data_IF_361942457454
#
_entry.id   IF_361942457454
#
_cell.length_a   1.000
_cell.length_b   1.000
_cell.length_c   1.000
_cell.angle_alpha   90.00
_cell.angle_beta   90.00
_cell.angle_gamma   90.00
#
_symmetry.space_group_name_H-M   'P 1'
#
loop_
_entity.id
_entity.type
_entity.pdbx_description
1 polymer ?
#
# COMPACT_ATOMS: atom_id res chain seq x y z
N UNK A 1 -23.52 10.92 -18.13
CA UNK A 1 -21.91 11.33 -17.36
C UNK A 1 -21.53 10.47 -16.70
N UNK A 2 -20.41 9.61 -16.87
CA UNK A 2 -19.88 8.76 -16.10
C UNK A 2 -19.30 9.84 -14.74
N UNK A 3 -19.35 10.40 -13.99
CA UNK A 3 -19.28 10.68 -12.79
C UNK A 3 -17.46 9.81 -12.50
N UNK A 4 -16.68 10.94 -11.90
CA UNK A 4 -15.57 10.19 -11.35
C UNK A 4 -15.79 9.89 -10.25
N UNK A 5 -15.24 8.62 -9.91
CA UNK A 5 -14.85 7.67 -8.17
C UNK A 5 -13.52 7.88 -7.84
N UNK A 6 -13.71 8.88 -6.49
CA UNK A 6 -12.57 9.05 -6.18
C UNK A 6 -12.62 7.75 -4.71
N UNK A 7 -11.44 7.18 -4.80
CA UNK A 7 -10.77 6.46 -3.63
C UNK A 7 -9.75 7.28 -2.75
N UNK A 8 -10.10 6.49 -1.35
CA UNK A 8 -8.81 6.75 -0.61
C UNK A 8 -8.69 5.47 -0.02
N UNK A 9 -7.63 5.24 0.36
CA UNK A 9 -6.66 4.07 1.11
C UNK A 9 -6.39 4.90 2.62
N UNK A 10 -6.45 3.90 3.46
CA UNK A 10 -5.91 3.93 4.99
C UNK A 10 -5.33 2.65 5.08
N UNK A 11 -4.57 3.00 6.16
CA UNK A 11 -3.88 2.21 7.03
C UNK A 11 -3.84 2.29 8.37
N UNK A 12 -2.79 1.89 8.97
CA UNK A 12 -3.08 1.67 10.93
C UNK A 12 -1.88 0.82 11.49
N UNK A 13 -1.42 1.50 12.15
CA UNK A 13 -0.24 0.24 12.88
C UNK A 13 -0.52 -0.61 13.76
N UNK A 14 -2.07 -0.78 14.48
CA UNK A 14 -2.59 -1.72 14.88
C UNK A 14 -3.57 -2.48 14.25
N UNK A 15 -3.86 -2.16 12.92
CA UNK A 15 -4.58 -3.28 11.82
C UNK A 15 -3.87 -3.38 11.18
N UNK A 16 -3.63 -4.61 10.68
CA UNK A 16 -2.69 -5.99 9.81
C UNK A 16 -3.84 -5.80 8.48
N UNK A 17 -3.99 -4.29 7.60
CA UNK A 17 -4.41 -4.36 6.90
C UNK A 17 -4.64 -3.01 6.39
N UNK A 18 -4.81 -2.88 5.06
CA UNK A 18 -5.04 -1.56 4.36
C UNK A 18 -6.59 -1.71 3.54
N UNK A 19 -7.25 -0.22 4.22
CA UNK A 19 -8.76 -0.61 4.08
C UNK A 19 -8.93 0.80 2.02
N UNK A 20 -9.53 0.50 1.41
CA UNK A 20 -10.02 1.09 0.35
C UNK A 20 -11.64 1.93 0.82
N UNK A 21 -11.40 2.87 0.50
CA UNK A 21 -12.84 3.47 0.55
C UNK A 21 -13.27 4.12 -0.47
N UNK A 22 -14.76 3.52 -1.40
CA UNK A 22 -15.32 5.12 -2.06
C UNK A 22 -15.87 6.40 -1.39
N UNK A 23 -15.44 6.97 -1.94
CA UNK A 23 -15.38 8.54 -1.37
C UNK A 23 -16.63 9.12 -1.36
N UNK A 24 -17.50 8.63 -2.78
CA UNK A 24 -19.20 8.98 -2.43
C UNK A 24 -19.76 8.43 -1.68
N UNK A 25 -19.78 7.24 -1.69
CA UNK A 25 -20.63 6.48 -0.65
C UNK A 25 -20.02 6.04 1.11
N UNK A 26 -18.76 6.91 0.98
CA UNK A 26 -18.18 6.55 2.03
C UNK A 26 -18.22 4.96 2.87
N UNK A 27 -18.44 3.85 1.92
CA UNK A 27 -18.37 2.16 2.52
C UNK A 27 -16.75 2.04 2.10
N UNK A 28 -16.37 0.88 2.57
CA UNK A 28 -15.17 -0.12 2.21
C UNK A 28 -15.22 -1.15 1.47
N UNK A 29 -14.93 -0.51 0.13
CA UNK A 29 -15.13 -1.33 -1.16
C UNK A 29 -14.08 -2.79 -1.26
N UNK A 30 -13.02 -2.56 -0.74
CA UNK A 30 -11.88 -3.47 -0.64
C UNK A 30 -10.73 -3.38 0.69
N UNK A 31 -10.18 -4.72 0.75
CA UNK A 31 -9.27 -4.85 2.10
C UNK A 31 -8.26 -5.47 1.78
N UNK A 32 -6.79 -5.06 1.66
CA UNK A 32 -5.96 -6.11 1.69
C UNK A 32 -5.11 -6.48 2.73
N UNK A 33 -5.93 -7.43 2.83
CA UNK A 33 -5.76 -8.44 4.54
C UNK A 33 -4.43 -8.84 4.44
N UNK A 34 -3.57 -9.29 3.92
CA UNK A 34 -2.29 -9.94 3.53
C UNK A 34 -1.46 -9.22 4.23
N UNK A 35 -1.31 -7.63 3.84
CA UNK A 35 -0.72 -6.60 4.40
C UNK A 35 -0.55 -6.70 6.47
N UNK A 36 1.39 -6.82 6.77
CA UNK A 36 1.23 -6.86 7.87
C UNK A 36 1.33 -5.33 8.23
N UNK A 37 1.20 -5.07 9.45
CA UNK A 37 1.33 -3.42 10.35
C UNK A 37 2.36 -2.56 9.35
N UNK A 38 1.66 -1.60 9.35
CA UNK A 38 2.82 -0.67 8.18
C UNK A 38 2.43 0.76 9.34
N UNK A 39 3.85 1.65 9.10
CA UNK A 39 4.43 2.05 9.78
C UNK A 39 4.02 3.60 9.28
N UNK A 40 4.02 5.05 9.67
CA UNK A 40 3.66 6.45 9.01
C UNK A 40 4.63 5.95 7.59
N UNK A 41 3.89 6.64 6.81
CA UNK A 41 4.94 7.08 5.78
C UNK A 41 5.25 5.62 4.62
N UNK A 42 4.51 4.08 5.20
CA UNK A 42 4.85 2.74 4.76
C UNK A 42 3.97 2.65 3.61
N UNK A 43 2.94 3.29 2.85
CA UNK A 43 2.06 3.32 1.97
C UNK A 43 1.98 4.38 1.46
N UNK A 44 2.12 3.74 -0.63
CA UNK A 44 2.10 4.47 -1.17
C UNK A 44 1.43 3.72 -3.12
N UNK A 45 0.91 4.80 -3.40
CA UNK A 45 0.34 4.77 -4.62
C UNK A 45 1.13 4.91 -5.74
N UNK A 46 0.89 3.20 -6.62
CA UNK A 46 2.21 3.02 -7.64
C UNK A 46 1.31 2.85 -8.77
N UNK A 47 1.37 3.93 -9.53
CA UNK A 47 1.08 4.04 -10.98
C UNK A 47 -0.94 3.97 -10.54
N UNK A 48 -1.94 3.91 -11.97
CA UNK A 48 -2.99 3.48 -11.78
C UNK A 48 -3.42 2.47 -10.78
N UNK A 49 -2.74 1.56 -10.80
CA UNK A 49 -2.94 -0.06 -10.28
C UNK A 49 -2.66 -0.97 -8.87
N UNK A 50 -1.56 -0.10 -8.62
CA UNK A 50 -0.55 -0.56 -7.54
C UNK A 50 -1.08 -0.14 -6.47
N UNK A 51 -0.32 -0.94 -5.31
CA UNK A 51 -0.72 -0.52 -4.10
C UNK A 51 1.15 -0.72 -3.81
N UNK A 52 1.95 -0.22 -2.86
CA UNK A 52 2.92 -0.52 -2.36
C UNK A 52 2.91 -0.26 -0.72
N UNK A 53 3.11 -1.66 -0.09
CA UNK A 53 3.41 -1.27 1.52
C UNK A 53 4.45 -1.83 2.36
N UNK A 54 5.03 -1.30 2.82
CA UNK A 54 6.46 -1.55 3.82
C UNK A 54 5.65 -2.13 4.80
N UNK A 55 6.79 -2.83 5.45
CA UNK A 55 6.20 -3.78 6.93
C UNK A 55 6.81 -3.59 8.28
N UNK A 56 5.97 -3.19 9.11
CA UNK A 56 6.40 -2.57 10.06
C UNK A 56 7.74 -3.53 10.65
N UNK A 57 8.94 -2.91 11.01
CA UNK A 57 10.10 -3.74 11.92
C UNK A 57 10.65 -4.49 10.72
N UNK A 58 10.20 -4.28 9.60
CA UNK A 58 11.07 -5.53 8.91
C UNK A 58 11.45 -4.91 7.66
N UNK A 59 12.49 -5.78 7.16
CA UNK A 59 13.40 -5.41 5.76
C UNK A 59 12.50 -5.92 4.91
N UNK A 60 11.20 -5.71 4.40
CA UNK A 60 10.42 -6.36 3.52
C UNK A 60 9.19 -4.91 3.02
N UNK A 61 9.02 -5.56 2.14
CA UNK A 61 7.81 -4.54 1.53
C UNK A 61 7.03 -5.39 0.84
N UNK A 62 5.40 -4.97 0.39
CA UNK A 62 4.40 -5.88 -0.45
C UNK A 62 3.40 -4.95 -1.24
N UNK A 63 3.68 -5.52 -2.42
CA UNK A 63 2.92 -4.53 -3.79
C UNK A 63 1.44 -5.80 -3.85
N UNK A 64 0.19 -4.73 -3.84
CA UNK A 64 -0.76 -5.13 -4.22
C UNK A 64 -1.43 -4.44 -5.30
N UNK A 65 -2.19 -5.61 -6.46
CA UNK A 65 -2.98 -4.97 -7.53
C UNK A 65 -3.99 -4.76 -6.77
N UNK A 66 -4.68 -3.61 -7.03
CA UNK A 66 -6.73 -3.73 -6.94
C UNK A 66 -7.15 -4.75 -7.18
N UNK A 67 -8.30 -5.19 -6.20
CA UNK A 67 -9.18 -6.16 -6.73
C UNK A 67 -8.13 -7.43 -5.86
N UNK A 68 -7.21 -7.56 -5.97
CA UNK A 68 -6.65 -8.98 -5.13
C UNK A 68 -5.98 -8.83 -4.03
N UNK A 69 -6.99 -9.94 -2.82
CA UNK A 69 -6.83 -10.08 -1.77
C UNK A 69 -5.16 -10.31 -1.24
N UNK A 70 -4.40 -11.14 -1.92
CA UNK A 70 -2.59 -11.39 -1.62
C UNK A 70 -1.83 -10.41 -2.21
N UNK A 71 -0.63 -10.01 -2.21
CA UNK A 71 0.08 -9.46 -2.93
C UNK A 71 0.49 -10.43 -3.79
N UNK A 72 0.49 -9.37 -4.77
CA UNK A 72 1.25 -9.84 -6.58
C UNK A 72 2.54 -9.82 -6.55
N UNK A 73 3.20 -9.15 -5.48
CA UNK A 73 4.72 -9.24 -5.63
C UNK A 73 5.47 -8.78 -4.07
N UNK A 74 6.29 -10.11 -3.12
CA UNK A 74 7.05 -9.24 -2.29
C UNK A 74 8.23 -9.19 -2.61
N UNK A 75 8.98 -8.00 -2.02
CA UNK A 75 9.94 -7.97 -1.67
C UNK A 75 10.91 -8.06 -0.43
N UNK A 76 12.33 -8.41 0.28
CA UNK A 76 12.76 -8.59 0.91
C UNK A 76 14.62 -7.82 0.68
N UNK A 77 15.11 -7.57 1.91
CA UNK A 77 16.31 -6.53 1.57
C UNK A 77 16.67 -6.96 3.09
N UNK A 78 18.16 -6.41 2.68
CA UNK A 78 18.62 -6.48 4.43
C UNK A 78 18.41 -5.65 5.54
N UNK A 79 17.86 -4.41 5.48
CA UNK A 79 17.38 -3.54 6.25
C UNK A 79 16.27 -3.41 6.24
N UNK A 80 15.61 -2.58 7.68
CA UNK A 80 14.49 -2.48 7.97
C UNK A 80 14.19 -0.82 6.77
N UNK A 81 12.53 -1.50 6.22
CA UNK A 81 12.32 -0.50 5.80
C UNK A 81 11.28 0.71 5.64
N UNK A 82 11.52 1.33 6.98
CA UNK A 82 10.16 2.04 7.57
C UNK A 82 9.34 2.97 6.54
N UNK A 83 10.09 3.51 5.05
CA UNK A 83 8.87 4.46 4.51
C UNK A 83 9.31 3.86 2.91
N UNK A 84 8.13 4.51 1.67
CA UNK A 84 8.08 4.23 0.95
C UNK A 84 7.65 5.18 0.01
N UNK A 85 8.14 5.35 -1.36
CA UNK A 85 7.51 6.00 -2.40
C UNK A 85 7.68 5.39 -3.27
N UNK A 86 6.75 5.43 -4.61
CA UNK A 86 6.58 5.16 -5.94
C UNK A 86 6.34 6.40 -7.02
N UNK A 87 6.73 6.07 -8.16
CA UNK A 87 6.74 7.36 -9.51
C UNK A 87 5.13 7.47 -9.68
N UNK A 88 4.82 8.31 -10.04
CA UNK A 88 3.37 8.63 -10.76
C UNK A 88 2.85 7.41 -11.95
N UNK A 89 4.10 6.72 -12.36
CA UNK A 89 4.17 6.23 -13.54
C UNK A 89 4.07 4.53 -13.27
N UNK A 90 4.19 4.61 -11.88
CA UNK A 90 4.39 3.11 -11.30
C UNK A 90 5.76 1.98 -11.83
N UNK A 91 6.71 2.84 -12.33
CA UNK A 91 7.88 2.24 -12.96
C UNK A 91 8.80 1.94 -11.92
N UNK A 92 9.28 3.21 -10.87
CA UNK A 92 9.88 2.93 -9.71
C UNK A 92 9.39 3.06 -8.44
N UNK A 93 9.86 2.01 -7.47
CA UNK A 93 9.37 2.00 -6.34
C UNK A 93 11.04 2.24 -5.43
N UNK A 94 10.82 2.93 -4.47
CA UNK A 94 11.86 3.05 -3.55
C UNK A 94 11.67 2.95 -1.91
N UNK A 95 12.29 1.82 -1.81
CA UNK A 95 12.16 1.96 0.19
C UNK A 95 13.72 2.61 0.28
N UNK A 96 13.27 3.34 1.47
CA UNK A 96 14.36 4.13 2.60
C UNK A 96 14.66 3.09 3.97
N UNK A 97 15.87 3.16 3.98
CA UNK A 97 16.05 2.51 5.18
C UNK A 97 16.54 3.34 6.27
N UNK A 98 16.53 3.20 7.61
CA UNK A 98 17.11 4.50 8.85
C UNK A 98 18.51 3.87 9.06
N UNK A 99 19.27 3.48 8.61
CA UNK A 99 20.15 3.19 8.51
C UNK A 99 21.57 4.44 8.35
#
# INVERSE_FOLDING_TARGET
MNGIVEYALSTSSDDAQVLCWDLRTLNVVSSFKANPKCGKNGLALCGPNLLVASQQNKAAMRIYAWGKDQPVQRFSGPERIPIVACSPDGNVIVGGSDS
#
